data_IF_239595840223
#
_entry.id   IF_239595840223
#
_cell.length_a   1.000
_cell.length_b   1.000
_cell.length_c   1.000
_cell.angle_alpha   90.00
_cell.angle_beta   90.00
_cell.angle_gamma   90.00
#
_symmetry.space_group_name_H-M   'P 1'
#
loop_
_entity.id
_entity.type
_entity.pdbx_description
1 polymer ?
#
# COMPACT_ATOMS: atom_id res chain seq x y z
N UNK A 1 -23.11 -32.98 -71.83
CA UNK A 1 -23.30 -32.58 -69.97
C UNK A 1 -22.58 -33.23 -68.77
N UNK A 2 -20.87 -32.90 -69.29
CA UNK A 2 -20.08 -33.34 -68.47
C UNK A 2 -18.73 -32.34 -68.34
N UNK A 3 -19.28 -30.96 -68.64
CA UNK A 3 -18.26 -29.99 -68.32
C UNK A 3 -18.53 -28.70 -66.91
N UNK A 4 -19.86 -28.99 -66.44
CA UNK A 4 -19.97 -28.35 -65.18
C UNK A 4 -19.58 -29.20 -63.95
N UNK A 5 -19.19 -30.12 -64.07
CA UNK A 5 -18.80 -30.64 -62.77
C UNK A 5 -17.18 -30.59 -61.84
N UNK A 6 -16.40 -29.91 -62.62
CA UNK A 6 -14.98 -29.83 -62.35
C UNK A 6 -14.93 -28.39 -61.59
N UNK A 7 -15.98 -27.62 -62.09
CA UNK A 7 -15.44 -25.68 -61.03
C UNK A 7 -16.33 -26.50 -59.51
N UNK A 8 -16.78 -26.87 -58.91
CA UNK A 8 -17.23 -27.01 -57.86
C UNK A 8 -16.30 -27.69 -57.13
N UNK A 9 -15.26 -28.21 -57.89
CA UNK A 9 -14.16 -28.83 -56.54
C UNK A 9 -13.30 -27.71 -56.01
N UNK A 10 -12.38 -27.27 -57.11
CA UNK A 10 -11.75 -26.21 -56.83
C UNK A 10 -11.90 -25.16 -55.53
N UNK A 11 -13.64 -25.07 -55.33
CA UNK A 11 -13.51 -23.75 -54.69
C UNK A 11 -13.87 -24.27 -53.21
N UNK A 12 -14.44 -25.95 -53.00
CA UNK A 12 -14.12 -26.27 -51.81
C UNK A 12 -12.84 -26.28 -50.82
N UNK A 13 -11.75 -25.70 -51.09
CA UNK A 13 -10.18 -26.08 -50.91
C UNK A 13 -9.96 -24.46 -50.35
N UNK A 14 -10.48 -23.81 -49.80
CA UNK A 14 -10.39 -22.62 -49.07
C UNK A 14 -11.03 -22.26 -48.04
N UNK A 15 -11.26 -22.94 -46.97
CA UNK A 15 -11.90 -22.88 -45.74
C UNK A 15 -11.50 -23.39 -44.72
N UNK A 16 -10.11 -24.22 -44.72
CA UNK A 16 -9.94 -24.24 -43.17
C UNK A 16 -9.05 -23.89 -43.03
N UNK A 17 -8.97 -22.66 -42.29
CA UNK A 17 -7.88 -22.15 -41.77
C UNK A 17 -6.99 -23.33 -40.79
N UNK A 18 -6.39 -23.80 -40.79
CA UNK A 18 -5.26 -24.93 -40.13
C UNK A 18 -5.77 -24.22 -38.51
N UNK A 19 -6.36 -25.06 -37.90
CA UNK A 19 -6.54 -24.56 -36.09
C UNK A 19 -5.14 -24.94 -35.43
N UNK A 20 -4.09 -24.17 -35.70
CA UNK A 20 -3.11 -24.43 -34.98
C UNK A 20 -3.17 -24.44 -33.74
N UNK A 21 -3.07 -25.84 -33.16
CA UNK A 21 -2.97 -26.06 -31.77
C UNK A 21 -2.16 -25.47 -31.53
N UNK A 22 -1.48 -24.51 -31.35
CA UNK A 22 -0.84 -23.30 -30.93
C UNK A 22 0.14 -23.62 -29.60
N UNK A 23 0.85 -24.45 -29.33
CA UNK A 23 1.27 -24.45 -27.71
C UNK A 23 1.85 -23.43 -27.50
N UNK A 24 0.47 -22.77 -26.49
CA UNK A 24 0.96 -21.40 -25.73
C UNK A 24 1.94 -21.86 -24.17
N UNK A 25 2.18 -20.71 -24.42
CA UNK A 25 3.14 -20.65 -22.85
C UNK A 25 2.46 -20.04 -22.13
N UNK A 26 2.58 -20.11 -20.37
CA UNK A 26 2.66 -19.54 -19.75
C UNK A 26 3.44 -18.32 -18.87
N UNK A 27 3.16 -17.09 -19.69
CA UNK A 27 4.31 -16.07 -18.84
C UNK A 27 3.57 -15.33 -18.06
N UNK A 28 4.87 -15.06 -16.79
CA UNK A 28 4.24 -14.35 -15.65
C UNK A 28 5.29 -13.26 -15.69
N UNK A 29 5.11 -12.11 -14.88
CA UNK A 29 5.80 -11.52 -14.03
C UNK A 29 7.35 -11.83 -14.13
N UNK A 30 8.48 -11.58 -14.89
CA UNK A 30 9.88 -12.31 -13.75
C UNK A 30 10.29 -11.09 -12.56
N UNK A 31 10.13 -9.66 -13.13
CA UNK A 31 10.75 -9.08 -11.75
C UNK A 31 9.49 -8.91 -10.65
N UNK A 32 10.75 -8.62 -9.75
CA UNK A 32 9.49 -9.01 -8.35
C UNK A 32 8.50 -7.65 -8.35
N UNK A 33 7.35 -7.80 -7.95
CA UNK A 33 6.11 -7.09 -8.23
C UNK A 33 6.24 -6.26 -6.25
N UNK A 34 6.10 -5.18 -6.32
CA UNK A 34 6.68 -4.28 -4.88
C UNK A 34 5.29 -3.34 -4.72
N UNK A 35 5.14 -3.59 -3.56
CA UNK A 35 3.86 -3.00 -3.17
C UNK A 35 3.70 -2.52 -1.33
N UNK A 36 2.95 -1.62 -0.66
CA UNK A 36 3.00 -1.16 0.45
C UNK A 36 1.62 -2.21 1.31
N UNK A 37 1.74 -2.19 2.40
CA UNK A 37 0.99 -3.21 3.41
C UNK A 37 -0.52 -2.48 3.43
N UNK A 38 -1.25 -2.62 2.98
CA UNK A 38 -2.80 -1.88 2.52
C UNK A 38 -2.98 -2.16 1.08
N UNK A 39 -2.43 -2.02 0.33
CA UNK A 39 -2.33 -2.02 -1.53
C UNK A 39 -3.46 -2.82 -1.79
N UNK A 40 -3.55 -3.42 -3.32
CA UNK A 40 -4.44 -4.07 -3.45
C UNK A 40 -3.16 -4.46 -4.74
N UNK A 41 -2.99 -5.59 -4.87
CA UNK A 41 -1.72 -5.76 -6.09
C UNK A 41 -2.56 -6.75 -6.62
N UNK A 42 -1.81 -6.74 -8.11
CA UNK A 42 -2.16 -7.79 -9.41
C UNK A 42 -0.50 -8.79 -9.44
N UNK A 43 -0.84 -9.67 -9.29
CA UNK A 43 0.24 -11.03 -9.91
C UNK A 43 0.01 -11.32 -11.34
N UNK A 44 0.29 -10.53 -12.09
CA UNK A 44 -0.13 -10.51 -13.73
C UNK A 44 1.02 -11.83 -14.13
N UNK A 45 -0.51 -12.98 -15.07
CA UNK A 45 0.31 -14.11 -15.98
C UNK A 45 -0.51 -13.97 -16.99
N UNK A 46 -0.17 -14.58 -17.86
CA UNK A 46 -0.88 -14.60 -19.28
C UNK A 46 -0.64 -15.64 -20.09
N UNK A 47 -1.20 -16.63 -20.93
CA UNK A 47 -0.76 -17.41 -22.06
C UNK A 47 -0.10 -16.90 -22.93
N UNK A 48 0.59 -16.94 -24.03
CA UNK A 48 0.98 -16.71 -24.74
C UNK A 48 1.48 -17.53 -26.01
N UNK A 49 1.23 -17.90 -27.28
CA UNK A 49 -0.31 -17.16 -27.65
C UNK A 49 -0.99 -16.86 -27.08
N UNK A 50 -2.33 -15.49 -27.50
CA UNK A 50 -3.16 -16.32 -26.16
C UNK A 50 -4.75 -17.29 -26.58
N UNK A 51 -4.74 -18.25 -25.48
CA UNK A 51 -5.48 -19.03 -25.70
C UNK A 51 -6.65 -19.40 -24.81
N UNK A 52 -8.16 -19.27 -24.77
CA UNK A 52 -9.26 -19.18 -24.12
C UNK A 52 -8.54 -20.21 -22.61
N UNK A 53 -8.80 -19.42 -21.06
CA UNK A 53 -8.89 -20.45 -20.12
C UNK A 53 -10.24 -20.61 -19.13
N UNK A 54 -11.13 -19.92 -20.14
CA UNK A 54 -12.43 -20.23 -19.38
C UNK A 54 -12.95 -21.49 -18.97
N UNK A 55 -12.50 -22.41 -19.56
CA UNK A 55 -12.82 -23.75 -19.49
C UNK A 55 -11.48 -24.54 -18.75
N UNK A 56 -10.82 -23.95 -18.21
CA UNK A 56 -9.59 -24.56 -17.58
C UNK A 56 -9.64 -24.40 -16.23
N UNK A 57 -8.62 -25.01 -15.24
CA UNK A 57 -8.61 -24.97 -14.17
C UNK A 57 -7.56 -24.10 -13.81
N UNK A 58 -7.61 -22.85 -13.34
CA UNK A 58 -6.10 -21.93 -12.95
C UNK A 58 -5.87 -22.19 -11.23
N UNK A 59 -4.64 -22.70 -11.02
CA UNK A 59 -4.26 -22.68 -9.75
C UNK A 59 -3.39 -22.08 -8.98
N UNK A 60 -3.48 -21.00 -8.60
CA UNK A 60 -2.74 -20.38 -7.79
C UNK A 60 -2.42 -20.56 -5.91
N UNK A 61 -1.30 -20.89 -5.84
CA UNK A 61 -0.19 -21.82 -4.75
C UNK A 61 0.32 -20.82 -4.02
N UNK A 62 0.87 -20.71 -2.75
CA UNK A 62 2.13 -19.85 -2.25
C UNK A 62 2.08 -21.32 -1.60
N UNK A 63 4.08 -21.24 -1.98
CA UNK A 63 4.77 -22.51 -1.10
C UNK A 63 4.89 -22.00 0.25
N UNK A 64 4.79 -23.07 1.19
CA UNK A 64 4.98 -23.14 2.38
C UNK A 64 4.01 -22.54 3.70
N UNK A 65 2.81 -22.52 2.47
CA UNK A 65 1.61 -22.36 3.65
C UNK A 65 0.71 -23.90 3.67
N UNK A 66 0.09 -24.36 4.55
CA UNK A 66 -0.51 -25.65 4.54
C UNK A 66 -2.56 -24.80 4.89
N UNK A 67 -3.35 -24.75 4.06
CA UNK A 67 -2.73 -25.47 1.90
C UNK A 67 -2.39 -24.81 1.80
N UNK A 68 -1.49 -24.85 0.47
CA UNK A 68 -0.99 -24.47 -0.08
C UNK A 68 -1.97 -22.97 -1.21
N UNK A 69 -2.88 -24.00 -1.38
CA UNK A 69 -3.74 -23.36 -2.48
C UNK A 69 -4.53 -22.30 -1.88
N UNK A 70 -4.23 -20.49 -2.61
CA UNK A 70 -4.36 -19.10 -2.12
C UNK A 70 -5.39 -19.13 -2.71
N UNK A 71 -5.91 -19.64 -3.87
CA UNK A 71 -6.57 -19.37 -5.53
C UNK A 71 -7.13 -20.50 -6.16
N UNK A 72 -8.19 -21.16 -6.11
CA UNK A 72 -8.60 -22.17 -7.35
C UNK A 72 -9.95 -22.23 -8.06
N UNK A 73 -9.38 -21.97 -9.21
CA UNK A 73 -11.30 -21.70 -10.30
C UNK A 73 -11.06 -23.05 -11.32
N UNK A 74 -12.29 -23.14 -11.01
CA UNK A 74 -12.23 -24.78 -11.51
C UNK A 74 -13.91 -24.55 -12.52
N UNK A 75 -13.70 -24.90 -13.68
CA UNK A 75 -15.11 -24.58 -14.73
C UNK A 75 -15.88 -23.22 -14.22
N UNK A 76 -15.23 -22.47 -14.32
CA UNK A 76 -15.91 -20.84 -13.98
C UNK A 76 -16.11 -20.48 -12.93
N UNK A 77 -16.02 -21.07 -11.88
CA UNK A 77 -16.47 -20.78 -10.46
C UNK A 77 -14.87 -20.94 -9.46
N UNK A 78 -15.03 -20.47 -8.62
CA UNK A 78 -14.24 -20.09 -7.20
C UNK A 78 -14.16 -21.66 -6.35
N UNK A 79 -13.29 -22.27 -5.72
CA UNK A 79 -13.13 -23.56 -5.10
C UNK A 79 -13.09 -22.67 -4.05
N UNK A 80 -13.73 -22.74 -3.01
CA UNK A 80 -13.71 -22.04 -1.70
C UNK A 80 -12.92 -23.21 -0.58
N UNK A 81 -13.47 -24.43 -0.89
CA UNK A 81 -13.40 -25.38 -0.07
C UNK A 81 -11.59 -25.78 0.61
N UNK A 82 -10.80 -25.68 -1.01
CA UNK A 82 -9.62 -25.97 -0.64
C UNK A 82 -8.56 -24.91 -0.43
N UNK A 83 -9.32 -23.75 -0.31
CA UNK A 83 -8.37 -21.93 0.13
C UNK A 83 -8.11 -21.88 1.19
N UNK A 84 -6.58 -21.67 1.53
CA UNK A 84 -5.97 -20.99 2.78
C UNK A 84 -6.86 -20.05 3.48
N UNK A 85 -7.48 -20.58 4.54
CA UNK A 85 -8.19 -19.51 4.98
C UNK A 85 -7.38 -17.96 5.10
N UNK A 86 -6.40 -17.84 5.37
CA UNK A 86 -5.21 -16.51 5.23
C UNK A 86 -5.68 -15.52 3.91
N UNK A 87 -6.26 -16.05 2.94
CA UNK A 87 -6.20 -15.52 1.97
C UNK A 87 -7.99 -15.54 1.08
N UNK A 88 -8.92 -16.36 2.59
CA UNK A 88 -10.36 -16.13 1.73
C UNK A 88 -10.97 -14.46 2.03
N UNK A 89 -11.57 -14.72 0.78
CA UNK A 89 -12.35 -13.34 0.19
C UNK A 89 -10.95 -11.99 0.19
N UNK A 90 -9.54 -12.71 -0.39
CA UNK A 90 -8.91 -11.70 -0.55
C UNK A 90 -8.40 -11.86 -2.08
N UNK A 91 -8.64 -12.92 -2.50
CA UNK A 91 -8.21 -13.03 -3.89
C UNK A 91 -9.17 -12.85 -5.26
N UNK A 92 -9.01 -12.59 -6.48
CA UNK A 92 -10.13 -12.98 -7.51
C UNK A 92 -8.98 -13.04 -8.85
N UNK A 93 -9.67 -13.59 -9.94
CA UNK A 93 -9.12 -13.70 -11.04
C UNK A 93 -9.92 -12.52 -11.71
N UNK A 94 -9.55 -12.17 -13.15
CA UNK A 94 -9.65 -11.54 -13.95
C UNK A 94 -10.78 -12.46 -15.14
N UNK A 95 -12.06 -12.90 -14.42
CA UNK A 95 -13.04 -13.62 -14.81
C UNK A 95 -13.16 -13.77 -16.95
N UNK A 96 -13.55 -12.61 -16.86
CA UNK A 96 -14.03 -12.06 -18.10
C UNK A 96 -12.88 -11.86 -18.84
N UNK A 97 -11.11 -11.98 -18.64
CA UNK A 97 -10.47 -11.89 -19.53
C UNK A 97 -9.51 -13.44 -19.45
N UNK A 98 -10.27 -14.09 -19.08
CA UNK A 98 -9.44 -15.84 -19.13
C UNK A 98 -10.26 -16.52 -20.55
N UNK A 99 -11.14 -15.66 -21.55
CA UNK A 99 -11.49 -15.78 -22.50
C UNK A 99 -9.87 -15.30 -23.51
N UNK A 100 -9.10 -14.41 -22.44
CA UNK A 100 -8.15 -13.40 -23.75
C UNK A 100 -6.82 -14.33 -23.69
N UNK A 101 -7.14 -16.04 -22.14
CA UNK A 101 -5.90 -16.09 -21.83
C UNK A 101 -4.86 -15.32 -20.55
N UNK A 102 -5.60 -14.25 -20.31
CA UNK A 102 -5.27 -13.78 -19.12
C UNK A 102 -5.20 -14.25 -17.38
N UNK A 103 -4.70 -15.16 -16.70
CA UNK A 103 -5.05 -16.00 -15.58
C UNK A 103 -4.79 -15.01 -14.51
N UNK A 104 -4.54 -13.46 -14.63
CA UNK A 104 -3.80 -12.91 -13.40
C UNK A 104 -4.69 -12.88 -12.34
N UNK A 105 -4.19 -13.19 -11.18
CA UNK A 105 -4.77 -12.63 -9.67
C UNK A 105 -4.56 -11.73 -9.46
N UNK A 106 -5.80 -10.86 -8.62
CA UNK A 106 -5.50 -9.85 -7.67
C UNK A 106 -5.73 -10.22 -6.06
N UNK A 107 -4.60 -9.77 -5.43
CA UNK A 107 -4.93 -9.99 -4.12
C UNK A 107 -5.31 -8.49 -3.53
N UNK A 108 -6.06 -8.84 -2.29
CA UNK A 108 -6.89 -7.37 -1.99
C UNK A 108 -6.04 -6.85 -0.07
N UNK A 109 -5.74 -5.97 -0.38
CA UNK A 109 -5.35 -5.00 0.78
C UNK A 109 -4.16 -6.28 1.54
N UNK A 110 -3.25 -5.94 0.82
CA UNK A 110 -1.71 -7.13 0.91
C UNK A 110 -0.95 -6.67 2.35
N UNK A 111 -0.92 -7.82 3.09
CA UNK A 111 -0.67 -7.81 4.73
C UNK A 111 1.39 -8.04 4.14
N UNK A 112 2.32 -7.80 5.21
CA UNK A 112 3.70 -8.11 5.15
C UNK A 112 3.45 -9.20 4.98
N UNK A 113 2.59 -10.32 5.99
CA UNK A 113 3.24 -11.90 5.35
C UNK A 113 2.89 -12.34 4.39
N UNK A 114 2.03 -11.43 3.06
CA UNK A 114 1.66 -11.88 2.18
C UNK A 114 3.03 -11.87 1.00
N UNK A 115 4.05 -11.22 1.67
CA UNK A 115 5.27 -11.35 0.70
C UNK A 115 5.92 -12.40 0.50
N UNK A 116 6.73 -12.93 -0.43
CA UNK A 116 7.17 -14.41 -0.80
C UNK A 116 6.67 -14.16 -2.09
N UNK A 117 7.28 -15.85 -2.66
CA UNK A 117 6.91 -16.03 -3.85
C UNK A 117 5.54 -16.68 -4.06
N UNK A 118 4.61 -16.77 -5.15
CA UNK A 118 3.73 -17.62 -5.39
C UNK A 118 3.63 -18.23 -7.01
N UNK A 119 3.37 -19.28 -7.44
CA UNK A 119 3.05 -20.22 -8.53
C UNK A 119 1.52 -20.34 -8.98
N UNK A 120 1.77 -19.89 -10.02
CA UNK A 120 0.67 -19.89 -11.17
C UNK A 120 1.14 -21.52 -11.83
N UNK A 121 -0.51 -22.08 -11.91
CA UNK A 121 -0.67 -23.66 -12.27
C UNK A 121 -1.41 -24.07 -13.44
N UNK A 122 -1.36 -24.20 -14.41
CA UNK A 122 -2.57 -24.64 -15.43
C UNK A 122 -2.20 -26.01 -15.66
N UNK A 123 -3.29 -27.26 -14.90
CA UNK A 123 -3.00 -28.35 -14.64
C UNK A 123 -3.35 -28.92 -16.35
N UNK A 124 -4.29 -28.46 -16.92
CA UNK A 124 -4.81 -28.77 -18.30
C UNK A 124 -3.55 -28.68 -19.57
N UNK A 125 -2.72 -27.84 -19.19
CA UNK A 125 -1.48 -27.52 -20.12
C UNK A 125 -0.60 -28.02 -19.58
N UNK A 126 0.00 -28.57 -18.49
CA UNK A 126 1.25 -29.03 -17.52
C UNK A 126 1.82 -27.73 -17.67
N UNK A 127 1.37 -26.52 -17.29
CA UNK A 127 2.50 -24.70 -17.37
C UNK A 127 2.53 -24.62 -15.81
N UNK A 128 3.50 -23.95 -15.62
CA UNK A 128 3.28 -23.87 -14.40
C UNK A 128 4.71 -22.28 -14.11
N UNK A 129 4.70 -21.24 -13.40
CA UNK A 129 5.42 -20.42 -13.54
C UNK A 129 5.44 -19.34 -12.12
N UNK A 130 6.55 -18.85 -11.23
CA UNK A 130 6.25 -18.07 -10.20
C UNK A 130 6.78 -16.93 -10.55
N UNK A 131 6.14 -15.90 -9.38
CA UNK A 131 5.94 -14.70 -9.79
C UNK A 131 6.57 -14.03 -7.86
N UNK A 132 7.31 -13.33 -7.95
CA UNK A 132 7.37 -12.92 -6.39
C UNK A 132 7.12 -11.46 -5.80
N UNK A 133 6.31 -11.15 -4.68
CA UNK A 133 5.91 -10.09 -4.26
C UNK A 133 6.83 -9.71 -2.88
N UNK A 134 7.51 -8.67 -3.19
CA UNK A 134 8.04 -7.42 -2.40
C UNK A 134 6.84 -7.09 -1.45
N UNK A 135 6.77 -6.85 0.10
CA UNK A 135 6.21 -5.50 0.81
C UNK A 135 7.11 -4.91 0.99
N UNK A 136 7.16 -3.65 0.49
CA UNK A 136 7.98 -2.16 1.43
C UNK A 136 6.98 -2.08 2.84
N UNK A 137 8.24 -1.90 4.11
CA UNK A 137 7.36 -1.75 4.88
C UNK A 137 7.80 -0.01 4.97
N UNK A 138 6.25 0.28 5.83
CA UNK A 138 6.45 1.83 5.93
C UNK A 138 7.33 2.14 7.53
N UNK A 139 8.78 1.84 6.58
CA UNK A 139 9.46 2.50 7.38
C UNK A 139 9.11 3.92 7.83
N UNK A 140 8.49 4.08 9.61
CA UNK A 140 8.23 5.32 10.03
C UNK A 140 9.84 5.80 10.52
N UNK A 141 9.96 6.50 9.40
CA UNK A 141 11.95 7.41 10.16
C UNK A 141 12.11 7.62 10.78
N UNK A 142 12.65 7.18 11.99
CA UNK A 142 12.96 7.65 13.57
C UNK A 142 13.43 9.09 13.42
N UNK A 143 13.58 9.52 11.99
CA UNK A 143 13.94 10.53 11.86
C UNK A 143 12.68 11.55 12.00
N UNK A 144 11.40 11.13 11.96
CA UNK A 144 9.71 11.93 11.84
C UNK A 144 9.60 12.11 13.67
N UNK A 145 10.43 11.88 14.37
CA UNK A 145 10.56 12.63 15.71
C UNK A 145 10.16 13.98 15.43
N UNK A 146 8.80 14.68 15.16
CA UNK A 146 8.12 16.03 15.30
C UNK A 146 8.39 16.38 16.65
N UNK A 147 8.39 15.50 17.97
CA UNK A 147 9.33 16.22 19.25
C UNK A 147 10.61 16.69 19.30
N UNK A 148 11.50 16.35 18.44
CA UNK A 148 12.78 16.25 18.25
C UNK A 148 13.09 17.75 17.76
N UNK A 149 12.16 18.20 16.86
CA UNK A 149 12.26 19.28 16.01
C UNK A 149 11.89 20.67 16.90
N UNK A 150 10.52 19.81 18.20
CA UNK A 150 10.11 21.09 18.44
C UNK A 150 10.72 21.46 19.84
N UNK A 151 11.72 20.65 20.21
CA UNK A 151 12.46 21.11 21.52
C UNK A 151 14.14 21.75 20.85
N UNK A 152 14.07 21.60 19.48
CA UNK A 152 15.24 22.72 19.13
C UNK A 152 14.83 24.11 18.86
N UNK A 153 13.48 24.26 18.34
CA UNK A 153 13.30 25.43 18.22
C UNK A 153 12.77 26.41 19.36
N UNK A 154 12.43 25.32 20.35
CA UNK A 154 11.86 26.25 21.75
C UNK A 154 13.42 26.15 22.38
N UNK A 155 13.90 25.94 22.61
CA UNK A 155 15.56 26.01 23.16
C UNK A 155 16.44 27.30 21.83
N UNK A 156 15.86 27.31 20.73
CA UNK A 156 16.51 28.41 20.09
C UNK A 156 15.59 29.95 20.07
N UNK A 157 14.37 29.73 20.31
CA UNK A 157 13.49 30.86 20.43
C UNK A 157 14.02 31.08 22.17
N UNK A 158 14.10 30.38 23.12
CA UNK A 158 14.47 30.68 24.38
C UNK A 158 15.81 31.52 24.13
N UNK A 159 16.98 31.29 23.67
CA UNK A 159 18.04 31.79 22.93
C UNK A 159 18.00 33.25 22.86
N UNK A 160 17.43 33.41 21.16
CA UNK A 160 17.07 35.00 21.13
C UNK A 160 16.41 35.67 22.25
N UNK A 161 15.83 34.82 22.79
CA UNK A 161 15.00 36.30 24.09
C UNK A 161 15.71 36.40 25.06
N UNK A 162 16.27 35.41 25.46
CA UNK A 162 17.29 35.81 26.01
C UNK A 162 19.03 36.69 25.91
N UNK A 163 19.04 36.87 24.83
CA UNK A 163 20.27 37.83 23.97
C UNK A 163 19.29 38.85 23.84
N UNK A 164 17.72 39.06 23.64
CA UNK A 164 17.11 40.18 23.27
C UNK A 164 17.04 40.64 24.27
N UNK A 165 17.01 40.27 25.77
CA UNK A 165 16.51 40.93 26.77
C UNK A 165 17.56 41.49 27.53
N UNK A 166 19.03 40.66 27.50
CA UNK A 166 20.41 40.83 27.92
C UNK A 166 20.90 42.34 26.79
N UNK A 167 20.77 42.25 26.15
CA UNK A 167 20.85 43.86 24.71
C UNK A 167 20.00 44.88 25.40
N UNK A 168 18.96 44.44 25.63
CA UNK A 168 17.90 45.68 26.04
C UNK A 168 18.51 46.21 27.53
N UNK A 169 18.43 44.99 28.42
CA UNK A 169 19.20 45.28 30.18
C UNK A 169 20.29 45.89 29.79
N UNK A 170 20.78 45.46 29.03
CA UNK A 170 22.30 46.57 28.33
C UNK A 170 22.19 48.08 28.35
N UNK A 171 21.07 47.95 27.25
CA UNK A 171 20.59 49.16 26.71
C UNK A 171 19.88 50.73 27.67
N UNK A 172 18.93 49.80 28.21
CA UNK A 172 18.75 50.29 29.96
C UNK A 172 19.95 50.55 30.73
N UNK A 173 20.71 49.99 31.17
CA UNK A 173 21.83 50.17 32.10
C UNK A 173 22.39 51.19 31.37
N UNK A 174 22.92 51.55 30.32
CA UNK A 174 23.61 52.68 29.63
C UNK A 174 22.50 53.88 29.05
N UNK A 175 21.14 54.10 29.18
CA UNK A 175 20.46 54.75 29.74
C UNK A 175 20.17 55.15 31.42
N UNK A 176 20.97 55.99 32.20
CA UNK A 176 20.72 56.14 33.38
C UNK A 176 19.75 56.79 33.94
N UNK A 177 18.54 56.82 33.26
CA UNK A 177 17.22 57.11 33.84
C UNK A 177 16.09 56.77 34.16
N UNK A 178 16.01 55.37 33.90
CA UNK A 178 14.92 54.54 34.05
C UNK A 178 14.95 53.63 35.37
N UNK A 179 15.59 54.06 36.14
CA UNK A 179 15.25 53.42 37.85
C UNK A 179 14.46 53.63 38.31
N UNK A 180 13.58 54.47 38.27
CA UNK A 180 12.05 55.02 38.94
C UNK A 180 10.88 54.32 38.51
N UNK A 181 10.97 54.10 36.64
CA UNK A 181 9.78 53.39 36.35
C UNK A 181 10.05 51.55 36.40
N UNK A 182 10.91 50.98 36.19
CA UNK A 182 10.91 49.41 36.75
C UNK A 182 10.19 49.06 37.84
N UNK A 183 10.55 50.16 38.88
CA UNK A 183 10.10 50.10 40.26
C UNK A 183 8.47 50.04 40.30
N UNK A 184 7.78 51.05 39.45
CA UNK A 184 6.42 51.08 39.25
C UNK A 184 6.19 50.00 38.72
N UNK A 185 6.51 49.60 37.33
CA UNK A 185 5.97 48.46 36.57
C UNK A 185 5.94 47.44 37.27
N UNK A 186 7.00 46.59 38.40
CA UNK A 186 7.25 45.70 38.90
C UNK A 186 6.14 45.77 40.23
N UNK A 187 5.95 46.93 40.99
CA UNK A 187 5.06 46.72 41.93
C UNK A 187 3.44 46.80 41.53
N UNK A 188 3.15 47.24 40.11
CA UNK A 188 1.85 46.76 39.50
C UNK A 188 1.79 45.22 39.45
N UNK A 189 2.97 44.64 38.54
CA UNK A 189 2.62 43.16 38.05
C UNK A 189 2.72 42.36 39.48
N UNK A 190 3.58 42.48 40.48
CA UNK A 190 3.42 41.48 41.63
C UNK A 190 2.03 42.00 42.37
N UNK A 191 1.20 42.76 42.35
CA UNK A 191 0.16 43.54 42.89
C UNK A 191 -1.25 42.20 42.40
N UNK A 192 -0.83 42.47 40.79
CA UNK A 192 -1.68 41.89 40.58
C UNK A 192 -1.81 40.24 40.36
N UNK A 193 -0.73 39.60 40.68
CA UNK A 193 -0.25 38.26 40.82
C UNK A 193 -1.07 37.79 41.77
N UNK A 194 -0.86 38.53 42.93
CA UNK A 194 -1.06 38.57 44.61
C UNK A 194 -2.99 38.93 44.75
N UNK A 195 -3.23 39.39 43.54
CA UNK A 195 -5.14 39.64 43.34
C UNK A 195 -5.39 38.09 42.99
N UNK A 196 -4.62 37.64 41.58
CA UNK A 196 -5.15 36.56 41.17
C UNK A 196 -4.46 35.69 42.24
N UNK A 197 -3.61 35.43 42.70
CA UNK A 197 -3.46 34.00 43.97
C UNK A 197 -4.62 34.19 45.17
N UNK A 198 -5.10 35.36 45.61
CA UNK A 198 -6.24 35.32 46.80
C UNK A 198 -7.81 34.95 46.31
N UNK A 199 -7.99 35.34 44.62
CA UNK A 199 -9.04 35.28 44.42
C UNK A 199 -9.37 33.65 43.85
N UNK A 200 -8.05 33.13 43.24
CA UNK A 200 -8.17 31.77 43.22
C UNK A 200 -8.06 30.72 44.80
N UNK A 201 -7.99 31.53 46.08
CA UNK A 201 -7.70 30.97 47.03
C UNK A 201 -9.02 30.55 48.11
N UNK A 202 -9.86 31.50 47.27
CA UNK A 202 -11.34 31.87 47.95
C UNK A 202 -12.60 30.86 47.38
N UNK A 203 -12.34 30.51 45.93
CA UNK A 203 -13.04 29.23 45.03
C UNK A 203 -12.68 27.78 45.83
N UNK A 204 -11.70 27.68 46.39
CA UNK A 204 -11.70 26.45 46.74
C UNK A 204 -12.04 25.96 48.20
N UNK A 205 -12.80 26.69 48.35
CA UNK A 205 -12.99 26.63 50.07
C UNK A 205 -14.61 26.82 49.96
N UNK A 206 -15.12 26.30 48.71
CA UNK A 206 -16.86 26.58 48.47
C UNK A 206 -17.68 25.73 48.02
N UNK A 207 -16.39 24.07 47.66
CA UNK A 207 -17.02 22.63 47.59
C UNK A 207 -16.68 21.58 48.36
N UNK A 208 -17.15 22.32 49.46
CA UNK A 208 -17.44 20.49 50.76
C UNK A 208 -18.95 21.00 51.23
#
# INVERSE_FOLDING_TARGET
>A
MHVFIWFGFWLFSLYSLPVTTGQSNLICSTQPIVAHAGDDVILSCRLDPPISASSRTVEWTKPGLDPEYIHVHQDGRLVYQSQNPLYNYRTALFVDQLINGNVSMKIFRVKTSDAGKYKCFLPSLWKETFIELKIEGDFMDPSSCTPCVAISVLLGVLFILTVVLWVWKWRQSKTGERKHLLNLFSNDFLSIILIVMTTNRDDHHKRE
#
